data_IF_237022594256
#
_entry.id   IF_237022594256
#
_cell.length_a   1.000
_cell.length_b   1.000
_cell.length_c   1.000
_cell.angle_alpha   90.00
_cell.angle_beta   90.00
_cell.angle_gamma   90.00
#
_symmetry.space_group_name_H-M   'P 1'
#
loop_
_entity.id
_entity.type
_entity.pdbx_description
1 polymer ?
#
# COMPACT_ATOMS: atom_id res chain seq x y z
N UNK A 1 12.41 -16.20 11.96
CA UNK A 1 10.86 -15.87 11.20
C UNK A 1 9.91 -14.55 12.31
N UNK A 2 10.33 -14.48 13.91
CA UNK A 2 9.59 -13.85 14.32
C UNK A 2 9.93 -12.63 14.40
N UNK A 3 11.24 -12.32 14.01
CA UNK A 3 11.94 -10.85 13.63
C UNK A 3 11.50 -10.24 12.81
N UNK A 4 11.23 -10.74 11.57
CA UNK A 4 10.82 -10.01 10.26
C UNK A 4 9.47 -9.96 10.29
N UNK A 5 8.59 -10.64 11.17
CA UNK A 5 6.72 -9.95 11.34
C UNK A 5 7.39 -8.69 12.01
N UNK A 6 7.90 -8.65 12.73
CA UNK A 6 8.09 -7.37 13.79
C UNK A 6 8.60 -6.34 13.31
N UNK A 7 9.81 -6.93 11.93
CA UNK A 7 10.35 -5.45 11.23
C UNK A 7 9.52 -4.82 10.15
N UNK A 8 8.70 -5.63 9.66
CA UNK A 8 7.55 -5.26 8.47
C UNK A 8 6.12 -4.31 9.20
N UNK A 9 5.91 -5.08 10.59
CA UNK A 9 4.96 -4.30 11.59
C UNK A 9 5.82 -2.89 11.88
N UNK A 10 6.67 -2.93 12.39
CA UNK A 10 7.26 -1.73 12.37
C UNK A 10 7.76 -0.76 11.39
N UNK A 11 8.08 -1.40 9.98
CA UNK A 11 7.82 -0.65 8.75
C UNK A 11 6.34 -0.03 8.65
N UNK A 12 5.41 -0.70 8.91
CA UNK A 12 4.54 -0.42 8.51
C UNK A 12 3.85 0.94 9.02
N UNK A 13 4.30 0.76 10.73
CA UNK A 13 4.33 2.25 11.50
C UNK A 13 4.85 3.40 10.60
N UNK A 14 6.26 3.27 10.45
CA UNK A 14 6.98 4.09 9.84
C UNK A 14 6.46 4.89 8.63
N UNK A 15 6.23 4.26 8.09
CA UNK A 15 4.87 5.40 6.12
C UNK A 15 4.30 5.49 6.92
N UNK A 16 3.37 5.24 7.66
CA UNK A 16 2.09 6.33 8.01
C UNK A 16 2.63 7.77 8.66
N UNK A 17 3.70 7.04 9.64
CA UNK A 17 4.42 8.37 10.24
C UNK A 17 5.09 9.05 9.79
N UNK A 18 6.21 8.63 8.83
CA UNK A 18 6.66 9.50 7.09
C UNK A 18 5.58 10.43 6.78
N UNK A 19 4.79 10.06 6.25
CA UNK A 19 3.29 10.77 5.87
C UNK A 19 2.87 11.73 6.34
N UNK A 20 2.58 11.32 7.60
CA UNK A 20 2.12 12.43 9.09
C UNK A 20 3.19 13.58 9.11
N UNK A 21 4.37 13.70 8.84
CA UNK A 21 5.46 14.25 9.53
C UNK A 21 5.66 15.10 8.23
N UNK A 22 5.98 14.66 7.06
CA UNK A 22 5.37 15.77 6.07
C UNK A 22 4.24 16.61 5.76
N UNK A 23 3.11 15.80 5.71
CA UNK A 23 1.85 16.70 5.93
C UNK A 23 1.39 17.46 6.81
N UNK A 24 1.42 17.22 8.06
CA UNK A 24 0.47 18.39 9.44
C UNK A 24 1.84 19.57 9.11
N UNK A 25 2.85 20.14 9.03
CA UNK A 25 3.39 21.13 9.18
C UNK A 25 2.78 21.65 7.76
N UNK A 26 2.57 21.26 7.18
CA UNK A 26 2.17 22.08 5.85
C UNK A 26 0.75 22.74 5.68
N UNK A 27 -0.09 21.55 6.41
CA UNK A 27 -1.48 22.27 6.81
C UNK A 27 -1.72 23.36 7.84
N UNK A 28 -0.82 23.11 9.04
CA UNK A 28 -0.67 24.10 10.11
C UNK A 28 -0.12 25.58 9.12
N UNK A 29 0.73 25.57 8.29
CA UNK A 29 1.41 26.46 7.73
C UNK A 29 0.23 27.30 6.73
N UNK A 30 -1.16 26.40 6.53
CA UNK A 30 -1.87 26.76 5.57
C UNK A 30 -1.10 26.70 4.14
N UNK A 31 -0.93 26.21 3.69
CA UNK A 31 -0.01 26.00 2.52
C UNK A 31 -1.01 24.26 1.99
N UNK A 32 -2.00 24.14 1.70
CA UNK A 32 -2.74 23.24 1.21
C UNK A 32 -2.49 22.47 0.08
N UNK A 33 -2.31 23.68 -0.88
CA UNK A 33 -1.50 22.88 -2.29
C UNK A 33 -0.36 21.87 -1.73
N UNK A 34 0.71 22.43 -1.28
CA UNK A 34 1.89 21.53 -0.87
C UNK A 34 1.39 19.91 0.07
N UNK A 35 0.02 20.29 0.61
CA UNK A 35 0.03 18.78 1.98
C UNK A 35 -0.89 18.39 1.15
N UNK A 36 -1.50 18.50 -0.02
CA UNK A 36 -2.25 17.74 -1.28
C UNK A 36 -1.17 17.03 -2.23
N UNK A 37 -0.01 17.55 -2.17
CA UNK A 37 1.18 17.33 -3.46
C UNK A 37 1.72 15.96 -2.39
N UNK A 38 2.00 16.34 -1.49
CA UNK A 38 2.68 15.22 -0.32
C UNK A 38 1.52 13.95 -0.25
N UNK A 39 0.46 14.33 0.15
CA UNK A 39 -0.68 13.35 0.18
C UNK A 39 -0.68 12.45 -0.97
N UNK A 40 -1.19 12.86 -2.35
CA UNK A 40 -0.94 12.93 -3.70
C UNK A 40 0.64 11.70 -3.75
N UNK A 41 1.92 12.04 -3.10
CA UNK A 41 3.09 11.24 -3.40
C UNK A 41 2.80 10.26 -2.38
N UNK A 42 2.44 10.26 -1.27
CA UNK A 42 2.24 9.35 -0.34
C UNK A 42 1.48 8.11 -0.85
N UNK A 43 0.11 8.50 -1.21
CA UNK A 43 -0.64 7.47 -1.90
C UNK A 43 0.21 6.79 -3.07
N UNK A 44 0.73 7.49 -3.82
CA UNK A 44 0.94 6.55 -5.02
C UNK A 44 2.45 5.83 -4.56
N UNK A 45 3.32 6.02 -3.51
CA UNK A 45 4.06 5.25 -2.90
C UNK A 45 3.62 3.89 -2.23
N UNK A 46 2.30 4.01 -2.02
CA UNK A 46 1.65 2.97 -1.17
C UNK A 46 1.03 2.26 -2.04
N UNK A 47 0.46 2.88 -3.47
CA UNK A 47 -0.03 2.24 -4.45
C UNK A 47 0.81 0.32 -5.18
N UNK A 48 2.39 1.71 -5.27
CA UNK A 48 3.52 0.68 -5.18
C UNK A 48 3.87 -0.43 -4.74
N UNK A 49 4.19 -0.21 -3.47
CA UNK A 49 4.16 -1.01 -2.10
C UNK A 49 2.64 -2.17 -2.36
N UNK A 50 1.29 -1.68 -1.94
CA UNK A 50 0.48 -2.88 -2.13
C UNK A 50 0.02 -3.74 -3.47
N UNK A 51 1.13 -3.30 -4.34
CA UNK A 51 1.36 -3.96 -5.61
C UNK A 51 2.30 -5.14 -5.22
N UNK A 52 3.04 -4.60 -5.10
CA UNK A 52 4.11 -5.62 -4.60
C UNK A 52 3.88 -6.28 -3.36
N UNK A 53 3.23 -6.21 -2.31
CA UNK A 53 2.80 -7.25 -1.71
C UNK A 53 1.60 -8.10 -1.87
N UNK A 54 0.77 -7.59 -2.95
CA UNK A 54 -0.28 -8.57 -3.54
C UNK A 54 0.52 -9.47 -4.34
N UNK A 55 1.59 -8.81 -5.24
CA UNK A 55 2.20 -9.89 -5.54
C UNK A 55 2.66 -11.51 -5.13
N UNK A 56 3.33 -10.30 -4.28
CA UNK A 56 4.37 -11.57 -3.36
C UNK A 56 3.25 -12.40 -2.54
N UNK A 57 2.16 -12.05 -2.03
CA UNK A 57 0.85 -13.05 -1.45
C UNK A 57 0.84 -14.16 -2.17
N UNK A 58 0.49 -13.18 -3.77
CA UNK A 58 -0.06 -14.41 -4.31
C UNK A 58 1.37 -15.37 -4.93
N UNK A 59 2.14 -15.32 -5.20
CA UNK A 59 3.20 -16.23 -5.36
C UNK A 59 3.13 -17.09 -4.13
N UNK A 60 2.92 -16.72 -3.06
CA UNK A 60 3.41 -17.69 -1.49
C UNK A 60 1.90 -18.01 -1.32
N UNK A 61 0.90 -18.00 -2.36
CA UNK A 61 -0.44 -18.92 -2.44
C UNK A 61 -1.67 -18.62 -2.10
N UNK A 62 -1.46 -17.64 -1.72
CA UNK A 62 -2.88 -16.56 -0.83
C UNK A 62 -3.53 -16.81 -1.69
N UNK A 63 -4.85 -16.53 -1.64
CA UNK A 63 -6.63 -16.62 -2.29
C UNK A 63 -6.54 -15.45 -2.70
N UNK A 64 -7.20 -15.30 -3.40
CA UNK A 64 -7.93 -13.72 -3.79
C UNK A 64 -9.05 -13.20 -2.88
N UNK A 65 -9.77 -14.33 -2.10
CA UNK A 65 -10.55 -14.04 -1.06
C UNK A 65 -9.73 -13.43 0.37
N UNK A 66 -8.54 -14.22 0.54
CA UNK A 66 -7.29 -13.72 1.80
C UNK A 66 -6.81 -12.64 1.32
N UNK A 67 -6.73 -11.96 0.48
CA UNK A 67 -6.34 -10.75 0.06
C UNK A 67 -7.03 -9.52 -0.08
N UNK A 68 -8.38 -9.97 -0.75
CA UNK A 68 -9.43 -9.00 -0.08
C UNK A 68 -9.87 -8.59 1.24
N UNK A 69 -9.82 -9.57 1.81
CA UNK A 69 -10.12 -9.16 3.55
C UNK A 69 -8.79 -8.67 4.14
N UNK A 70 -7.61 -8.48 4.06
CA UNK A 70 -6.23 -8.19 4.43
C UNK A 70 -6.54 -7.06 3.89
N UNK A 71 -7.14 -6.43 2.61
CA UNK A 71 -6.85 -5.25 1.80
C UNK A 71 -8.48 -4.59 2.49
N UNK A 72 -9.34 -5.03 3.52
CA UNK A 72 -10.56 -4.83 3.34
C UNK A 72 -11.69 -4.45 2.41
N UNK A 73 -11.59 -5.02 1.04
CA UNK A 73 -12.12 -5.01 -0.14
C UNK A 73 -12.91 -6.42 -0.25
N UNK A 74 -13.62 -6.25 -1.22
CA UNK A 74 -14.24 -7.71 -1.57
C UNK A 74 -13.02 -8.68 -2.83
N UNK A 75 -13.67 -10.12 -2.38
CA UNK A 75 -12.68 -10.65 -3.56
C UNK A 75 -12.61 -10.12 -5.16
N UNK A 76 -13.61 -9.72 -5.49
CA UNK A 76 -14.18 -9.06 -6.93
C UNK A 76 -13.11 -7.96 -7.07
N UNK A 77 -13.45 -7.30 -6.24
CA UNK A 77 -12.42 -5.84 -6.20
C UNK A 77 -11.09 -6.02 -6.03
N UNK A 78 -10.67 -6.96 -5.54
CA UNK A 78 -9.13 -7.30 -5.46
C UNK A 78 -8.84 -7.95 -6.65
N UNK A 79 -9.46 -9.10 -7.69
CA UNK A 79 -9.11 -9.33 -8.58
C UNK A 79 -9.19 -8.55 -9.82
N UNK A 80 -10.05 -7.57 -9.64
CA UNK A 80 -10.37 -6.83 -10.51
C UNK A 80 -8.98 -5.75 -10.30
N UNK A 81 -8.63 -5.29 -9.49
CA UNK A 81 -7.59 -4.43 -8.76
C UNK A 81 -6.17 -4.99 -9.46
N UNK A 82 -5.80 -5.94 -9.05
CA UNK A 82 -4.74 -6.30 -9.06
C UNK A 82 -4.23 -7.87 -9.65
N UNK A 83 -5.57 -8.64 -10.42
CA UNK A 83 -5.65 -9.79 -10.99
C UNK A 83 -5.46 -9.50 -12.79
N UNK A 84 -5.12 -8.23 -12.65
CA UNK A 84 -4.85 -7.58 -14.39
C UNK A 84 -2.62 -7.79 -14.61
N UNK A 85 -2.74 -9.05 -14.53
CA UNK A 85 -0.84 -9.16 -14.91
C UNK A 85 -1.23 -9.16 -16.20
N UNK A 86 -1.13 -8.96 -17.25
CA UNK A 86 -0.70 -8.40 -18.78
C UNK A 86 0.03 -10.33 -19.08
N UNK A 87 -0.38 -10.85 -20.38
CA UNK A 87 -0.32 -11.75 -20.62
C UNK A 87 1.50 -12.22 -20.57
N UNK A 88 1.72 -13.50 -20.54
CA UNK A 88 3.23 -13.67 -20.43
C UNK A 88 3.27 -13.45 -22.18
N UNK A 89 4.94 -13.13 -22.78
CA UNK A 89 5.54 -13.20 -23.81
C UNK A 89 5.75 -14.49 -24.17
N UNK A 90 4.72 -14.18 -25.52
CA UNK A 90 5.25 -14.99 -27.08
C UNK A 90 6.24 -15.47 -27.19
#
# INVERSE_FOLDING_TARGET
MADVEALARSSAASIGAQAYAVIVPRLEAGQGQLALEAVAAARAGLDVLERQAVATAREQGSSWAGIGSALGISKQAAQQRFGAVAPGPA
#
